data_IF_903471099742
#
_entry.id   IF_903471099742
#
_cell.length_a   1.000
_cell.length_b   1.000
_cell.length_c   1.000
_cell.angle_alpha   90.00
_cell.angle_beta   90.00
_cell.angle_gamma   90.00
#
_symmetry.space_group_name_H-M   'P 1'
#
loop_
_entity.id
_entity.type
_entity.pdbx_description
1 polymer ?
#
# COMPACT_ATOMS: atom_id res chain seq x y z
N UNK A 1 -18.29 54.45 62.96
CA UNK A 1 -17.72 54.55 61.35
C UNK A 1 -16.45 53.35 60.89
N UNK A 2 -17.17 52.34 60.19
CA UNK A 2 -16.11 51.60 59.55
C UNK A 2 -15.74 51.68 58.41
N UNK A 3 -14.82 51.25 58.50
CA UNK A 3 -13.89 50.99 56.78
C UNK A 3 -13.78 49.73 56.72
N UNK A 4 -15.15 49.68 55.27
CA UNK A 4 -14.88 48.28 54.42
C UNK A 4 -13.59 47.91 53.75
N UNK A 5 -13.37 46.85 54.09
CA UNK A 5 -12.30 46.31 53.20
C UNK A 5 -12.96 45.74 52.29
N UNK A 6 -12.48 46.10 50.87
CA UNK A 6 -12.61 45.32 49.37
C UNK A 6 -11.71 44.40 49.13
N UNK A 7 -11.80 43.01 49.46
CA UNK A 7 -11.42 42.07 48.90
C UNK A 7 -11.45 41.81 47.50
N UNK A 8 -10.13 41.87 47.01
CA UNK A 8 -10.10 41.91 45.74
C UNK A 8 -9.95 40.36 45.29
N UNK A 9 -10.47 39.65 44.89
CA UNK A 9 -10.63 38.24 44.47
C UNK A 9 -9.98 38.08 42.71
N UNK A 10 -8.42 37.61 42.69
CA UNK A 10 -7.59 37.70 41.36
C UNK A 10 -8.35 36.38 40.82
N UNK A 11 -8.82 36.03 40.15
CA UNK A 11 -9.89 34.77 39.45
C UNK A 11 -8.38 34.65 38.33
N UNK A 12 -7.22 33.63 38.52
CA UNK A 12 -6.39 32.90 38.33
C UNK A 12 -6.66 32.08 37.15
N UNK A 13 -7.25 32.85 35.88
CA UNK A 13 -7.44 31.86 34.71
C UNK A 13 -6.00 30.95 34.04
N UNK A 14 -5.99 29.79 34.57
CA UNK A 14 -5.55 28.54 34.52
C UNK A 14 -5.39 28.37 32.90
N UNK A 15 -4.08 28.73 32.23
CA UNK A 15 -4.43 27.95 31.01
C UNK A 15 -4.11 26.53 31.20
N UNK A 16 -5.02 25.83 30.93
CA UNK A 16 -4.38 24.27 31.17
C UNK A 16 -4.49 24.12 29.92
N UNK A 17 -3.35 23.89 29.29
CA UNK A 17 -2.51 23.44 28.68
C UNK A 17 -2.44 21.81 28.69
N UNK A 18 -4.04 21.47 27.77
CA UNK A 18 -4.16 20.12 27.82
C UNK A 18 -3.07 19.64 26.89
N UNK A 19 -1.71 18.61 27.92
CA UNK A 19 -0.66 18.00 27.55
C UNK A 19 -1.38 16.78 26.67
N UNK A 20 -1.57 16.67 25.28
CA UNK A 20 -1.62 15.92 24.32
C UNK A 20 -1.00 15.00 24.33
N UNK A 21 -1.17 13.79 25.39
CA UNK A 21 -0.46 12.78 25.22
C UNK A 21 0.11 12.25 23.49
N UNK A 22 1.91 12.17 23.13
CA UNK A 22 2.10 12.09 22.26
C UNK A 22 1.81 10.82 22.21
N UNK A 23 0.80 9.71 21.11
CA UNK A 23 0.61 8.54 20.83
C UNK A 23 1.73 7.89 19.84
N UNK A 24 1.71 6.38 19.51
CA UNK A 24 2.28 5.65 18.66
C UNK A 24 1.75 5.38 18.08
N UNK A 25 1.00 5.38 16.97
CA UNK A 25 0.10 4.74 15.52
C UNK A 25 1.10 3.95 14.93
N UNK A 26 0.43 2.48 15.30
CA UNK A 26 0.41 1.71 14.01
C UNK A 26 -0.09 1.23 13.24
N UNK A 27 0.83 1.49 12.14
CA UNK A 27 0.32 1.91 10.40
C UNK A 27 1.20 0.49 9.69
N UNK A 28 0.33 -0.35 8.94
CA UNK A 28 0.55 -0.72 7.25
C UNK A 28 -0.13 -0.77 6.20
N UNK A 29 1.01 -0.21 5.76
CA UNK A 29 0.59 -0.18 4.09
C UNK A 29 0.75 -1.22 2.98
N UNK A 30 0.42 -1.29 2.08
CA UNK A 30 0.44 -2.00 0.92
C UNK A 30 1.62 -1.13 -0.20
N UNK A 31 2.30 -1.63 -1.44
CA UNK A 31 3.20 -0.99 -1.89
C UNK A 31 2.99 -0.02 -2.67
N UNK A 32 1.25 0.21 -2.64
CA UNK A 32 0.67 0.99 -3.75
C UNK A 32 0.80 2.61 -3.03
N UNK A 33 0.62 2.93 -1.90
CA UNK A 33 0.28 3.74 -1.07
C UNK A 33 1.72 3.84 -0.01
N UNK A 34 2.68 2.74 0.06
CA UNK A 34 4.06 3.15 1.10
C UNK A 34 4.63 4.39 1.27
N UNK A 35 4.97 4.66 -0.21
CA UNK A 35 6.35 5.37 -0.54
C UNK A 35 5.43 6.81 -0.75
N UNK A 36 3.84 7.08 -0.60
CA UNK A 36 3.38 8.19 -0.16
C UNK A 36 3.32 8.57 1.35
N UNK A 37 2.98 7.37 1.75
CA UNK A 37 2.93 7.61 3.71
C UNK A 37 4.35 7.88 4.14
N UNK A 38 5.78 7.43 3.63
CA UNK A 38 6.95 7.44 3.75
C UNK A 38 7.39 9.50 3.67
N UNK A 39 6.87 10.40 2.87
CA UNK A 39 6.16 11.77 3.01
C UNK A 39 5.38 12.39 3.72
N UNK A 40 4.50 11.74 4.00
CA UNK A 40 3.06 12.46 4.57
C UNK A 40 3.61 12.11 6.10
N UNK A 41 3.86 11.07 6.77
CA UNK A 41 3.97 10.68 7.80
C UNK A 41 5.07 12.12 8.70
N UNK A 42 6.15 12.44 7.98
CA UNK A 42 6.57 13.59 8.85
C UNK A 42 6.46 14.76 8.97
N UNK A 43 5.23 14.94 8.34
CA UNK A 43 4.42 16.31 8.29
C UNK A 43 3.07 15.98 9.41
N UNK A 44 2.56 14.90 9.57
CA UNK A 44 1.74 14.06 10.11
C UNK A 44 2.39 14.59 11.46
N UNK A 45 3.61 14.39 11.95
CA UNK A 45 4.07 14.04 13.37
C UNK A 45 4.40 15.54 13.51
N UNK A 46 5.02 16.24 12.74
CA UNK A 46 5.29 17.53 13.34
C UNK A 46 3.87 18.68 13.83
N UNK A 47 2.68 17.46 12.74
CA UNK A 47 1.51 18.36 13.69
C UNK A 47 0.94 18.02 14.60
N UNK A 48 0.77 17.20 14.71
CA UNK A 48 0.21 16.22 15.38
C UNK A 48 0.86 16.35 17.09
N UNK A 49 2.44 15.65 17.10
CA UNK A 49 3.28 15.34 18.13
C UNK A 49 2.99 13.94 18.78
N UNK A 50 2.02 13.25 17.59
CA UNK A 50 2.28 11.54 17.78
C UNK A 50 3.48 10.99 17.03
N UNK A 51 3.59 10.29 17.01
CA UNK A 51 4.68 8.96 16.33
C UNK A 51 3.86 8.10 15.10
N UNK A 52 4.43 7.87 13.93
CA UNK A 52 3.82 6.51 13.08
C UNK A 52 5.30 5.73 12.94
N UNK A 53 4.71 4.32 13.41
CA UNK A 53 5.43 3.78 12.85
C UNK A 53 4.89 2.72 11.56
N UNK A 54 5.82 3.09 10.34
CA UNK A 54 4.82 2.35 9.20
C UNK A 54 5.70 0.92 8.61
N UNK A 55 4.63 -0.04 8.61
CA UNK A 55 5.17 -1.07 8.10
C UNK A 55 4.97 -1.36 6.74
N UNK A 56 5.40 -2.74 6.21
CA UNK A 56 4.64 -3.16 4.88
C UNK A 56 4.56 -4.37 4.51
N UNK A 57 3.35 -4.46 3.62
CA UNK A 57 3.01 -6.20 3.42
C UNK A 57 2.32 -6.00 1.64
N UNK A 58 1.97 -6.36 1.29
CA UNK A 58 1.39 -7.23 -0.41
C UNK A 58 0.04 -7.07 0.86
N UNK A 59 -1.04 -6.56 -0.24
CA UNK A 59 -2.41 -6.41 -0.04
C UNK A 59 -3.27 -7.76 0.04
N UNK A 60 -2.84 -8.85 -0.59
CA UNK A 60 -2.89 -10.53 -0.43
C UNK A 60 -1.64 -11.23 -0.89
N UNK A 61 -2.03 -12.59 -0.99
CA UNK A 61 -1.15 -13.79 -1.40
C UNK A 61 -0.78 -14.47 -0.42
N UNK A 62 0.18 -15.72 -0.71
CA UNK A 62 0.65 -16.45 0.23
C UNK A 62 2.07 -16.17 1.16
N UNK A 63 2.76 -15.15 0.81
CA UNK A 63 3.89 -13.88 1.71
C UNK A 63 3.44 -14.27 2.93
N UNK A 64 4.31 -14.16 3.79
CA UNK A 64 4.26 -14.25 5.49
C UNK A 64 3.98 -12.79 5.93
N UNK A 65 4.78 -11.99 5.19
CA UNK A 65 4.43 -10.79 5.02
C UNK A 65 3.34 -9.92 4.92
N UNK A 66 2.40 -10.35 3.60
CA UNK A 66 1.08 -10.14 3.70
C UNK A 66 0.09 -9.78 4.22
N UNK A 67 -0.84 -8.41 4.36
CA UNK A 67 -1.06 -7.67 5.33
C UNK A 67 -2.27 -8.69 5.84
N UNK A 68 -3.28 -9.68 4.97
CA UNK A 68 -4.02 -10.43 6.04
C UNK A 68 -3.34 -11.48 6.84
N UNK A 69 -2.04 -11.84 6.22
CA UNK A 69 -1.17 -12.83 6.91
C UNK A 69 -0.50 -12.99 8.23
N UNK A 70 -0.51 -10.89 8.27
CA UNK A 70 0.21 -11.04 9.46
C UNK A 70 -1.08 -10.40 10.46
N UNK A 71 -2.12 -10.09 10.27
CA UNK A 71 -3.44 -9.88 10.93
C UNK A 71 -3.56 -11.54 11.46
N UNK A 72 -3.69 -12.13 10.49
CA UNK A 72 -4.22 -13.38 11.32
C UNK A 72 -3.51 -13.84 12.03
N UNK A 73 -2.29 -14.09 12.48
CA UNK A 73 -0.99 -14.19 13.50
C UNK A 73 -0.95 -13.29 14.26
N UNK A 74 -2.25 -12.38 14.76
CA UNK A 74 -2.32 -11.61 15.83
C UNK A 74 -1.87 -10.62 15.87
N UNK A 75 -1.12 -9.96 14.99
CA UNK A 75 -0.26 -8.58 14.78
C UNK A 75 -1.48 -7.79 15.14
N UNK A 76 -0.76 -6.17 15.34
CA UNK A 76 -1.99 -5.37 15.57
C UNK A 76 -1.47 -4.05 14.75
N UNK A 77 -2.50 -3.44 14.36
CA UNK A 77 -2.51 -1.86 13.43
C UNK A 77 -3.03 -1.25 14.00
N UNK A 78 -3.38 -0.25 14.23
CA UNK A 78 -4.02 1.29 14.34
C UNK A 78 -4.85 1.32 13.07
N UNK A 79 -4.01 1.83 11.89
CA UNK A 79 -4.42 1.60 10.43
C UNK A 79 -3.83 0.76 9.63
N UNK A 80 -4.59 0.08 8.53
CA UNK A 80 -4.33 -0.89 7.43
C UNK A 80 -4.70 0.17 6.19
N UNK A 81 -3.70 0.08 5.29
CA UNK A 81 -3.40 0.67 3.89
C UNK A 81 -3.51 -0.19 3.10
N UNK A 82 -4.41 -1.05 1.81
CA UNK A 82 -4.73 -1.85 1.01
C UNK A 82 -5.50 -1.70 -0.05
N UNK A 83 -5.39 -2.92 -0.86
CA UNK A 83 -6.50 -2.60 -2.15
C UNK A 83 -7.92 -2.56 -1.30
N UNK A 84 -9.06 -2.05 -2.26
CA UNK A 84 -10.27 -2.27 -1.40
C UNK A 84 -10.76 -3.43 -1.24
N UNK A 85 -10.76 -4.10 -2.50
CA UNK A 85 -11.49 -5.06 -2.16
C UNK A 85 -10.89 -6.49 -1.12
N UNK A 86 -9.43 -6.07 -0.93
CA UNK A 86 -9.28 -7.35 0.41
C UNK A 86 -9.56 -6.53 1.57
N UNK A 87 -9.61 -4.94 1.90
CA UNK A 87 -9.82 -4.20 2.78
C UNK A 87 -11.08 -4.78 3.25
N UNK A 88 -12.32 -4.83 2.33
CA UNK A 88 -13.41 -5.63 2.24
C UNK A 88 -13.48 -7.13 2.51
N UNK A 89 -12.97 -7.83 2.42
CA UNK A 89 -12.78 -9.05 2.96
C UNK A 89 -12.25 -9.28 4.68
N UNK A 90 -11.09 -8.12 4.82
CA UNK A 90 -10.55 -7.91 5.99
C UNK A 90 -11.85 -7.66 7.38
N UNK A 91 -12.90 -6.69 6.61
CA UNK A 91 -13.68 -6.04 7.46
C UNK A 91 -14.97 -7.39 7.86
N UNK A 92 -15.00 -7.75 6.50
CA UNK A 92 -16.09 -9.31 6.88
C UNK A 92 -15.63 -10.25 7.97
N UNK A 93 -14.29 -10.17 8.00
CA UNK A 93 -13.63 -10.98 9.19
C UNK A 93 -13.82 -10.22 10.44
N UNK A 94 -13.96 -9.22 10.89
CA UNK A 94 -13.86 -8.37 11.70
C UNK A 94 -12.14 -8.00 12.40
N UNK A 95 -11.66 -8.07 11.28
CA UNK A 95 -10.16 -6.96 11.66
C UNK A 95 -9.84 -5.65 11.30
N UNK A 96 -11.25 -5.28 10.54
CA UNK A 96 -11.34 -3.68 10.13
C UNK A 96 -12.69 -3.49 11.11
N UNK A 97 -12.46 -1.97 11.63
CA UNK A 97 -13.95 -1.78 12.11
C UNK A 97 -14.43 -1.51 11.14
N UNK A 98 -15.98 -2.07 11.28
CA UNK A 98 -17.27 -1.69 10.24
C UNK A 98 -17.00 -0.01 9.91
N UNK A 99 -17.29 0.06 8.60
CA UNK A 99 -17.30 1.70 8.76
C UNK A 99 -16.50 2.59 8.78
N UNK A 100 -15.21 2.07 9.21
CA UNK A 100 -14.08 2.88 9.42
C UNK A 100 -13.45 3.15 8.10
N UNK A 101 -13.50 2.62 6.76
CA UNK A 101 -12.93 2.68 5.48
C UNK A 101 -13.63 3.41 5.21
N UNK A 102 -12.06 4.26 4.49
CA UNK A 102 -11.68 5.09 3.36
C UNK A 102 -11.37 4.88 2.15
N UNK A 103 -11.45 5.82 1.11
CA UNK A 103 -11.00 5.57 -0.11
C UNK A 103 -9.74 7.01 -0.10
N UNK A 104 -9.06 6.49 -0.40
CA UNK A 104 -7.56 7.43 -0.54
C UNK A 104 -6.93 7.71 -1.76
N UNK A 105 -6.25 6.59 -2.74
CA UNK A 105 -5.94 6.46 -3.91
C UNK A 105 -6.51 5.77 -5.09
N UNK A 106 -6.39 6.22 -6.28
CA UNK A 106 -6.39 5.27 -7.51
C UNK A 106 -5.46 4.70 -7.40
N UNK A 107 -5.00 3.39 -7.69
CA UNK A 107 -3.56 2.86 -7.76
C UNK A 107 -3.69 1.91 -9.36
N UNK A 108 -2.93 2.66 -10.00
CA UNK A 108 -2.40 1.89 -11.44
C UNK A 108 -1.73 0.92 -11.69
N UNK A 109 -1.78 -0.46 -12.54
CA UNK A 109 -0.80 -1.34 -12.52
C UNK A 109 0.24 -0.15 -13.26
N UNK A 110 1.80 -0.55 -12.82
CA UNK A 110 2.89 0.18 -13.40
C UNK A 110 3.34 -1.07 -13.83
N UNK A 111 3.88 -0.92 -15.32
CA UNK A 111 5.04 -1.63 -16.29
C UNK A 111 6.53 -1.16 -15.57
N UNK A 112 7.10 -1.94 -15.54
CA UNK A 112 8.51 -1.89 -15.18
C UNK A 112 9.67 -2.46 -16.41
N UNK A 113 10.63 -1.58 -16.78
CA UNK A 113 11.94 -2.33 -17.47
C UNK A 113 13.77 -1.87 -16.92
N UNK A 114 13.91 -2.58 -17.19
CA UNK A 114 15.66 -2.54 -16.47
C UNK A 114 16.28 -0.85 -16.30
N UNK A 115 17.01 -0.54 -15.78
CA UNK A 115 17.42 1.01 -16.05
C UNK A 115 18.02 0.98 -17.39
N UNK A 116 18.05 1.96 -18.35
CA UNK A 116 18.32 2.34 -19.20
C UNK A 116 17.65 2.18 -20.20
N UNK A 117 16.15 0.84 -20.35
CA UNK A 117 15.98 0.09 -20.95
C UNK A 117 15.28 1.08 -21.99
N UNK A 118 15.00 0.61 -22.84
CA UNK A 118 13.75 1.46 -23.71
C UNK A 118 12.36 1.44 -23.07
N UNK A 119 10.90 2.40 -22.67
CA UNK A 119 10.26 2.33 -22.26
C UNK A 119 9.38 1.49 -23.61
N UNK A 120 8.68 0.02 -23.39
CA UNK A 120 7.69 -0.05 -24.80
C UNK A 120 6.51 0.89 -24.66
N UNK A 121 5.70 0.43 -25.62
CA UNK A 121 4.49 0.97 -26.03
C UNK A 121 3.80 0.50 -25.73
N UNK A 122 2.99 0.89 -24.84
CA UNK A 122 1.52 -0.04 -24.19
C UNK A 122 0.32 0.74 -24.27
N UNK A 123 0.46 1.77 -24.82
CA UNK A 123 -0.55 2.80 -25.50
C UNK A 123 -1.99 2.60 -26.03
N UNK A 124 -2.06 0.80 -26.18
CA UNK A 124 -3.37 -0.08 -26.88
C UNK A 124 -3.24 -1.05 -26.14
N UNK A 125 -4.23 -1.85 -26.23
CA UNK A 125 -4.33 -3.44 -26.20
C UNK A 125 -3.69 -4.60 -27.21
N UNK A 126 -3.64 -3.92 -27.68
CA UNK A 126 -2.31 -4.60 -29.21
C UNK A 126 -1.19 -4.67 -29.18
N UNK A 127 -0.67 -3.17 -28.68
CA UNK A 127 0.48 -3.06 -28.28
C UNK A 127 1.08 -3.38 -27.26
N UNK A 128 0.28 -3.34 -26.03
CA UNK A 128 0.60 -4.10 -24.83
C UNK A 128 0.44 -5.64 -25.19
N UNK A 129 -0.14 -6.31 -25.64
CA UNK A 129 0.17 -8.15 -26.28
C UNK A 129 1.68 -8.35 -26.98
N UNK A 130 1.45 -7.13 -27.54
CA UNK A 130 2.96 -7.51 -28.55
C UNK A 130 4.05 -7.00 -27.57
N UNK A 131 4.38 -6.25 -26.95
CA UNK A 131 5.06 -6.16 -26.10
C UNK A 131 5.43 -7.17 -25.00
N UNK A 132 3.96 -7.84 -24.51
CA UNK A 132 4.35 -9.32 -24.01
C UNK A 132 5.24 -10.44 -24.43
N UNK A 133 3.99 -10.34 -25.56
CA UNK A 133 5.22 -11.61 -26.70
C UNK A 133 6.16 -11.62 -26.64
N UNK A 134 6.67 -10.31 -26.78
CA UNK A 134 8.44 -9.91 -27.33
C UNK A 134 9.50 -10.08 -26.39
N UNK A 135 8.71 -10.23 -25.13
CA UNK A 135 9.40 -10.56 -23.85
C UNK A 135 9.54 -11.87 -23.51
N UNK A 136 11.29 -11.95 -23.05
CA UNK A 136 11.99 -12.96 -22.87
C UNK A 136 11.54 -13.53 -21.46
N UNK A 137 11.38 -12.57 -20.45
CA UNK A 137 10.73 -12.95 -18.61
C UNK A 137 10.08 -11.96 -18.64
N UNK A 138 8.66 -12.30 -17.55
CA UNK A 138 7.74 -11.25 -17.35
C UNK A 138 7.89 -11.33 -15.96
N UNK A 139 7.45 -10.84 -14.83
CA UNK A 139 7.40 -10.58 -13.34
C UNK A 139 6.56 -9.95 -13.22
N UNK A 140 5.47 -10.24 -12.63
CA UNK A 140 4.61 -9.46 -11.50
C UNK A 140 4.59 -10.12 -10.15
N UNK A 141 3.38 -9.36 -9.48
CA UNK A 141 3.38 -9.23 -7.80
C UNK A 141 2.86 -10.70 -7.53
N UNK A 142 3.09 -11.29 -6.48
CA UNK A 142 2.27 -12.21 -5.88
C UNK A 142 1.01 -11.12 -4.75
N UNK A 143 0.69 -9.73 -5.58
CA UNK A 143 -0.09 -9.27 -4.79
C UNK A 143 -1.82 -8.82 -5.61
N UNK A 144 -2.82 -7.47 -5.52
CA UNK A 144 -3.28 -7.46 -6.24
C UNK A 144 -3.71 -7.20 -7.31
N UNK A 145 -2.16 -6.38 -8.05
CA UNK A 145 -2.01 -6.27 -8.87
C UNK A 145 -1.79 -7.74 -9.78
N UNK A 146 -1.09 -8.18 -9.26
CA UNK A 146 -0.54 -9.29 -9.82
C UNK A 146 -1.89 -10.61 -9.99
N UNK A 147 -2.59 -11.01 -9.13
CA UNK A 147 -3.59 -11.26 -9.38
C UNK A 147 -4.62 -10.78 -10.30
N UNK A 148 -4.90 -9.77 -10.21
CA UNK A 148 -5.69 -8.87 -11.86
C UNK A 148 -5.07 -9.26 -12.89
N UNK A 149 -3.32 -9.00 -12.94
CA UNK A 149 -3.25 -9.92 -14.23
C UNK A 149 -2.94 -11.08 -14.44
N UNK A 150 -3.04 -11.91 -13.71
CA UNK A 150 -3.29 -13.58 -13.85
C UNK A 150 -4.17 -13.76 -14.03
N UNK A 151 -5.09 -13.28 -13.55
CA UNK A 151 -6.88 -14.14 -13.87
C UNK A 151 -7.70 -13.57 -14.48
N UNK A 152 -7.24 -12.02 -14.69
CA UNK A 152 -8.19 -11.03 -15.48
C UNK A 152 -7.35 -10.61 -16.93
N UNK A 153 -6.19 -10.34 -17.23
CA UNK A 153 -5.82 -9.60 -17.83
C UNK A 153 -5.25 -10.60 -19.27
N UNK A 154 -4.47 -11.30 -18.23
CA UNK A 154 -3.96 -12.56 -19.68
C UNK A 154 -4.32 -13.69 -20.35
N UNK A 155 -5.53 -14.13 -19.34
CA UNK A 155 -7.06 -15.09 -19.96
C UNK A 155 -7.87 -13.98 -21.02
N UNK A 156 -7.88 -13.03 -21.11
CA UNK A 156 -8.17 -11.64 -21.97
C UNK A 156 -7.33 -11.97 -23.66
N UNK A 157 -6.25 -12.83 -23.24
CA UNK A 157 -5.60 -12.39 -24.70
C UNK A 157 -6.48 -13.63 -25.73
N UNK A 158 -6.39 -13.94 -26.55
CA UNK A 158 -6.60 -15.41 -27.54
C UNK A 158 -5.23 -16.77 -27.20
N UNK A 159 -6.03 -17.83 -27.08
CA UNK A 159 -5.53 -18.80 -26.29
C UNK A 159 -4.08 -19.17 -26.49
N UNK A 160 -3.98 -18.88 -28.05
CA UNK A 160 -1.99 -19.17 -28.30
C UNK A 160 -1.18 -18.11 -27.35
N UNK A 161 -1.90 -16.81 -27.40
CA UNK A 161 -0.89 -15.73 -27.39
C UNK A 161 -0.98 -15.98 -25.23
N UNK A 162 -2.00 -16.33 -24.92
CA UNK A 162 -2.13 -16.46 -23.59
C UNK A 162 -1.04 -17.61 -23.13
N UNK A 163 -1.11 -19.10 -23.62
CA UNK A 163 -0.34 -19.84 -23.85
C UNK A 163 1.35 -19.33 -23.64
N UNK A 164 1.75 -18.82 -24.93
CA UNK A 164 2.71 -18.03 -24.78
C UNK A 164 3.09 -17.19 -23.79
N UNK A 165 2.48 -16.01 -23.59
CA UNK A 165 2.35 -15.13 -22.03
C UNK A 165 2.74 -15.94 -20.61
N UNK A 166 1.97 -16.62 -20.65
CA UNK A 166 1.90 -17.41 -19.46
C UNK A 166 3.23 -18.15 -18.92
N UNK A 167 3.69 -18.95 -20.26
CA UNK A 167 4.62 -20.01 -20.26
C UNK A 167 5.77 -18.66 -19.41
N UNK A 168 6.06 -17.87 -19.73
CA UNK A 168 7.34 -16.87 -19.55
C UNK A 168 7.01 -16.12 -18.56
N UNK A 169 5.74 -16.10 -17.47
CA UNK A 169 5.24 -14.98 -16.86
C UNK A 169 5.75 -15.74 -15.56
N UNK A 170 6.56 -14.72 -14.80
CA UNK A 170 6.56 -15.38 -13.06
C UNK A 170 5.95 -14.86 -12.37
N UNK A 171 5.19 -15.51 -11.30
CA UNK A 171 4.84 -14.68 -9.90
C UNK A 171 5.86 -14.55 -8.91
N UNK A 172 6.43 -13.34 -8.76
CA UNK A 172 7.18 -12.62 -7.14
C UNK A 172 6.47 -13.03 -6.27
N UNK A 173 7.11 -13.87 -5.04
CA UNK A 173 6.41 -13.72 -4.01
C UNK A 173 7.36 -13.41 -2.79
N UNK A 174 7.06 -12.47 -1.67
CA UNK A 174 7.95 -11.86 -0.99
C UNK A 174 8.88 -10.70 -1.07
N UNK A 175 9.20 -10.97 -2.83
CA UNK A 175 10.17 -9.66 -2.51
C UNK A 175 9.53 -8.60 -4.06
N UNK A 176 10.10 -7.70 -4.12
CA UNK A 176 9.43 -6.44 -5.13
C UNK A 176 10.17 -6.97 -6.39
N UNK A 177 9.56 -6.83 -7.81
CA UNK A 177 9.47 -7.14 -8.56
C UNK A 177 9.82 -5.85 -9.64
N UNK A 178 10.38 -4.70 -9.27
CA UNK A 178 11.58 -3.67 -9.81
C UNK A 178 12.66 -4.30 -9.16
N UNK A 179 13.21 -4.83 -7.87
CA UNK A 179 14.57 -5.47 -7.56
C UNK A 179 14.90 -6.55 -8.48
N UNK A 180 13.88 -7.71 -8.67
CA UNK A 180 14.21 -8.73 -9.48
C UNK A 180 14.19 -8.38 -11.15
N UNK A 181 13.99 -7.14 -11.50
CA UNK A 181 14.27 -7.03 -12.79
C UNK A 181 15.63 -5.77 -12.76
N UNK A 182 15.81 -5.14 -11.75
CA UNK A 182 16.90 -4.48 -11.41
C UNK A 182 18.00 -5.66 -11.46
N UNK A 183 18.52 -7.07 -10.83
CA UNK A 183 18.76 -7.88 -11.07
C UNK A 183 19.29 -8.69 -11.95
N UNK A 184 18.54 -7.94 -13.10
CA UNK A 184 18.10 -8.81 -14.72
C UNK A 184 17.62 -9.83 -14.57
N UNK A 185 16.85 -10.58 -14.09
CA UNK A 185 15.85 -11.58 -13.85
C UNK A 185 14.61 -11.70 -14.82
N UNK A 186 13.85 -10.34 -14.78
CA UNK A 186 12.96 -10.31 -16.09
C UNK A 186 13.16 -8.62 -17.04
N UNK A 187 13.16 -9.15 -17.94
CA UNK A 187 12.78 -7.67 -19.35
C UNK A 187 12.18 -6.81 -18.72
N UNK A 188 11.18 -7.19 -18.20
CA UNK A 188 9.55 -6.45 -17.72
C UNK A 188 8.89 -7.44 -16.61
N UNK A 189 8.56 -6.52 -16.08
CA UNK A 189 7.79 -6.64 -14.36
C UNK A 189 6.41 -5.77 -14.45
N UNK A 190 5.57 -6.04 -13.54
CA UNK A 190 4.29 -5.67 -12.86
C UNK A 190 4.21 -5.37 -11.24
N UNK A 191 3.93 -4.24 -11.52
CA UNK A 191 3.77 -4.21 -9.96
C UNK A 191 2.62 -3.06 -9.33
#
# INVERSE_FOLDING_TARGET
KSPIFMTICLAGAGLGSTLTNADTIEVISSGGFYSSMEKLIPLFEKQTGHTVHLSSGSSMGASPTAIPNRLNRGERFDVVVLAAPELNKLAEKGYVEPNSQSPLVNSSIGMAVPKGAPKPDISSAAKFEKVLLNAKHIGYSASASGTHLEKDVFPSFPPVEYKVISSKAEKVVGDRVAKRIAEGQFDIGFQ
#
